data_IF_894382189402
#
_entry.id   IF_894382189402
#
_cell.length_a   1.000
_cell.length_b   1.000
_cell.length_c   1.000
_cell.angle_alpha   90.00
_cell.angle_beta   90.00
_cell.angle_gamma   90.00
#
_symmetry.space_group_name_H-M   'P 1'
#
loop_
_entity.id
_entity.type
_entity.pdbx_description
1 polymer ?
#
# COMPACT_ATOMS: atom_id res chain seq x y z
N UNK A 1 -26.06 19.85 1.80
CA UNK A 1 -27.53 18.87 1.61
C UNK A 1 -27.30 17.59 0.57
N UNK A 2 -27.46 16.79 1.34
CA UNK A 2 -27.55 15.45 0.85
C UNK A 2 -28.19 15.37 -0.30
N UNK A 3 -28.74 14.43 -1.63
CA UNK A 3 -29.66 14.57 -2.34
C UNK A 3 -30.07 13.26 -2.01
N UNK A 4 -29.52 12.62 -1.52
CA UNK A 4 -30.40 11.16 -0.28
C UNK A 4 -31.49 11.84 0.24
N UNK A 5 -31.71 12.88 0.91
CA UNK A 5 -32.50 13.21 1.80
C UNK A 5 -34.11 13.62 1.16
N UNK A 6 -33.76 14.14 -0.65
CA UNK A 6 -35.13 14.46 -1.09
C UNK A 6 -34.82 14.57 -2.73
N UNK A 7 -35.36 13.31 -3.39
CA UNK A 7 -35.03 12.72 -4.54
C UNK A 7 -36.00 13.61 -5.68
N UNK A 8 -37.26 14.25 -5.20
CA UNK A 8 -37.79 15.59 -5.57
C UNK A 8 -37.73 16.99 -6.05
N UNK A 9 -36.42 17.01 -5.04
CA UNK A 9 -35.78 17.96 -5.40
C UNK A 9 -35.43 18.60 -6.45
N UNK A 10 -35.47 20.21 -7.13
CA UNK A 10 -35.02 20.60 -8.26
C UNK A 10 -33.57 20.27 -8.47
N UNK A 11 -32.82 20.23 -7.36
CA UNK A 11 -31.62 19.59 -7.72
C UNK A 11 -31.21 18.32 -8.04
N UNK A 12 -31.44 17.34 -7.45
CA UNK A 12 -31.54 16.16 -7.97
C UNK A 12 -32.04 16.06 -9.62
N UNK A 13 -33.34 16.60 -9.77
CA UNK A 13 -34.22 16.74 -11.05
C UNK A 13 -32.81 17.17 -11.79
N UNK A 14 -32.42 18.48 -12.26
CA UNK A 14 -31.53 19.27 -12.76
C UNK A 14 -29.89 18.16 -13.03
N UNK A 15 -29.63 17.31 -11.78
CA UNK A 15 -28.17 16.40 -11.83
C UNK A 15 -28.93 15.30 -13.25
N UNK A 16 -29.59 14.48 -12.80
CA UNK A 16 -30.20 13.57 -13.24
C UNK A 16 -30.74 13.68 -14.72
N UNK A 17 -31.53 14.87 -14.89
CA UNK A 17 -31.73 15.29 -16.39
C UNK A 17 -30.03 15.21 -17.05
N UNK A 18 -29.39 15.93 -15.97
CA UNK A 18 -27.74 16.25 -16.91
C UNK A 18 -27.43 14.66 -17.68
N UNK A 19 -27.41 14.06 -16.51
CA UNK A 19 -26.39 12.67 -16.57
C UNK A 19 -27.14 11.81 -17.42
N UNK A 20 -28.84 11.95 -17.72
CA UNK A 20 -29.22 11.00 -18.69
C UNK A 20 -29.69 11.69 -19.89
N UNK A 21 -29.73 13.04 -20.25
CA UNK A 21 -30.69 13.31 -21.16
C UNK A 21 -29.70 14.29 -22.00
N UNK A 22 -29.03 15.23 -21.37
CA UNK A 22 -28.54 16.61 -21.97
C UNK A 22 -26.70 15.65 -22.15
N UNK A 23 -26.53 15.46 -21.34
CA UNK A 23 -24.49 14.56 -21.53
C UNK A 23 -24.79 12.93 -20.79
N UNK A 24 -25.25 12.30 -21.71
CA UNK A 24 -24.67 10.57 -21.13
C UNK A 24 -23.87 10.71 -21.05
N UNK A 25 -22.67 10.45 -20.06
CA UNK A 25 -20.85 9.95 -19.98
C UNK A 25 -21.32 8.21 -19.37
N UNK A 26 -20.24 7.64 -20.11
CA UNK A 26 -20.09 6.44 -19.73
C UNK A 26 -18.34 6.61 -19.85
N UNK A 27 -18.17 5.55 -18.63
CA UNK A 27 -16.69 5.27 -17.90
C UNK A 27 -16.30 3.99 -17.96
N UNK A 28 -15.30 3.31 -17.45
CA UNK A 28 -14.61 2.13 -17.14
C UNK A 28 -14.60 2.65 -15.46
N UNK A 29 -15.13 1.58 -15.17
CA UNK A 29 -14.91 1.88 -13.21
C UNK A 29 -14.08 0.71 -12.69
N UNK A 30 -13.15 1.18 -11.72
CA UNK A 30 -12.48 0.13 -10.72
C UNK A 30 -13.97 0.00 -9.74
N UNK A 31 -14.38 -0.92 -9.12
CA UNK A 31 -15.64 -0.56 -8.23
C UNK A 31 -15.44 -2.04 -7.21
N UNK A 32 -15.17 -1.14 -5.55
CA UNK A 32 -15.19 -2.47 -4.71
C UNK A 32 -16.29 -1.71 -3.16
N UNK A 33 -16.42 -2.34 -2.43
CA UNK A 33 -17.44 -2.31 -1.65
C UNK A 33 -16.79 -2.99 -0.34
N UNK A 34 -16.49 -2.26 0.63
CA UNK A 34 -16.54 -2.59 1.86
C UNK A 34 -17.80 -3.19 2.54
N UNK A 35 -17.98 -3.82 2.96
CA UNK A 35 -19.48 -4.75 3.11
C UNK A 35 -19.36 -4.95 4.96
N UNK A 36 -19.77 -4.22 6.41
CA UNK A 36 -19.62 -4.54 7.08
C UNK A 36 -21.00 -5.09 7.88
N UNK A 37 -21.83 -5.40 6.83
CA UNK A 37 -22.96 -6.26 7.18
C UNK A 37 -23.49 -7.84 6.46
N UNK A 38 -24.83 -7.85 6.72
CA UNK A 38 -24.75 -9.49 6.72
C UNK A 38 -25.78 -9.91 5.37
N UNK A 39 -26.19 -8.55 5.01
CA UNK A 39 -26.53 -8.64 3.27
C UNK A 39 -25.78 -9.47 2.37
N UNK A 40 -26.02 -10.17 1.73
CA UNK A 40 -25.58 -11.32 0.51
C UNK A 40 -25.89 -10.49 -0.81
N UNK A 41 -26.04 -8.98 -0.64
CA UNK A 41 -26.46 -8.40 -2.22
C UNK A 41 -25.21 -8.55 -2.97
N UNK A 42 -24.71 -9.52 -3.75
CA UNK A 42 -23.48 -9.70 -4.83
C UNK A 42 -23.23 -7.77 -5.62
N UNK A 43 -22.29 -7.04 -5.57
CA UNK A 43 -22.26 -6.15 -6.66
C UNK A 43 -22.98 -6.74 -7.97
N UNK A 44 -22.37 -8.09 -8.35
CA UNK A 44 -22.05 -8.91 -9.37
C UNK A 44 -23.67 -8.93 -10.01
N UNK A 45 -24.59 -9.26 -9.07
CA UNK A 45 -26.11 -9.08 -9.11
C UNK A 45 -26.65 -7.98 -10.03
N UNK A 46 -26.42 -6.30 -9.27
CA UNK A 46 -26.87 -5.42 -9.86
C UNK A 46 -26.30 -5.03 -10.81
N UNK A 47 -24.79 -5.29 -11.49
CA UNK A 47 -24.29 -4.68 -12.55
C UNK A 47 -24.22 -5.71 -13.68
N UNK A 48 -24.83 -6.66 -13.80
CA UNK A 48 -25.23 -7.93 -14.65
C UNK A 48 -25.40 -7.36 -16.18
N UNK A 49 -26.00 -6.77 -16.36
CA UNK A 49 -26.63 -5.70 -17.45
C UNK A 49 -25.33 -5.20 -18.22
N UNK A 50 -24.49 -5.03 -17.54
CA UNK A 50 -23.28 -3.93 -17.52
C UNK A 50 -21.65 -5.09 -18.07
N UNK A 51 -21.83 -6.35 -17.91
CA UNK A 51 -20.75 -6.86 -18.34
C UNK A 51 -19.66 -7.11 -17.05
N UNK A 52 -20.17 -6.96 -15.79
CA UNK A 52 -18.83 -6.76 -14.50
C UNK A 52 -18.31 -8.13 -14.56
N UNK A 53 -16.90 -7.41 -13.72
CA UNK A 53 -15.89 -8.31 -13.85
C UNK A 53 -15.89 -8.29 -11.92
N UNK A 54 -15.45 -9.73 -11.81
CA UNK A 54 -14.61 -9.91 -10.50
C UNK A 54 -13.32 -9.93 -10.92
N UNK A 55 -12.66 -9.10 -9.85
CA UNK A 55 -10.71 -9.41 -10.39
C UNK A 55 -10.44 -9.53 -8.78
N UNK A 56 -9.30 -10.41 -8.17
CA UNK A 56 -8.56 -10.88 -7.12
C UNK A 56 -8.01 -10.15 -7.51
N UNK A 57 -6.76 -9.45 -5.93
CA UNK A 57 -5.51 -8.45 -6.43
C UNK A 57 -4.82 -9.59 -6.79
N UNK A 58 -4.01 -9.28 -7.51
CA UNK A 58 -2.05 -9.94 -8.02
C UNK A 58 -1.17 -9.91 -6.08
N UNK A 59 -1.22 -10.94 -5.83
CA UNK A 59 -0.01 -11.51 -4.77
C UNK A 59 1.22 -12.11 -5.61
N UNK A 60 2.11 -11.24 -5.55
CA UNK A 60 3.64 -11.44 -5.81
C UNK A 60 4.39 -11.44 -4.69
N UNK A 61 5.33 -12.75 -4.35
CA UNK A 61 6.22 -12.72 -3.19
C UNK A 61 7.43 -13.61 -3.61
N UNK A 62 8.55 -12.61 -3.51
CA UNK A 62 9.97 -12.95 -3.68
C UNK A 62 10.63 -13.06 -2.55
N UNK A 63 12.23 -14.06 -2.39
CA UNK A 63 12.55 -13.70 -1.35
C UNK A 63 14.39 -13.25 -2.34
N UNK A 64 14.97 -12.42 -1.69
CA UNK A 64 15.70 -11.89 -2.03
C UNK A 64 17.40 -12.53 -1.08
N UNK A 65 18.37 -13.02 -1.72
CA UNK A 65 19.09 -13.46 -0.67
C UNK A 65 20.33 -12.23 -0.54
N UNK A 66 21.13 -12.32 0.68
CA UNK A 66 22.57 -11.58 0.87
C UNK A 66 21.82 -9.71 0.33
N UNK A 67 20.46 -9.47 1.34
CA UNK A 67 20.29 -8.21 0.75
C UNK A 67 21.08 -6.94 1.29
N UNK A 68 21.52 -5.86 1.19
CA UNK A 68 21.70 -5.10 2.17
C UNK A 68 21.43 -3.91 2.23
N UNK A 69 20.53 -3.73 3.45
CA UNK A 69 20.01 -3.47 4.46
C UNK A 69 20.57 -1.82 5.16
N UNK A 70 20.11 -0.76 5.35
CA UNK A 70 20.62 0.20 5.73
C UNK A 70 20.22 0.62 7.05
N UNK A 71 21.14 1.00 8.47
CA UNK A 71 21.35 0.77 9.74
C UNK A 71 20.12 1.77 10.13
N UNK A 72 18.91 1.87 10.67
CA UNK A 72 18.32 2.42 11.40
C UNK A 72 18.55 3.07 12.49
N UNK A 73 18.17 4.00 13.51
CA UNK A 73 17.93 4.31 14.88
C UNK A 73 16.64 4.81 15.49
N UNK A 74 15.91 4.67 15.77
CA UNK A 74 14.58 4.88 16.31
C UNK A 74 14.88 6.23 16.93
N UNK A 75 13.98 6.99 16.52
CA UNK A 75 14.21 8.51 16.76
C UNK A 75 14.90 9.43 16.28
N UNK A 76 15.68 9.06 15.37
CA UNK A 76 16.55 9.63 14.90
C UNK A 76 16.32 10.25 13.05
N UNK A 77 15.03 10.57 12.95
CA UNK A 77 14.85 10.41 10.78
C UNK A 77 15.89 11.44 10.34
N UNK A 78 16.55 12.34 10.60
CA UNK A 78 17.81 12.50 10.10
C UNK A 78 18.85 11.71 10.22
N UNK A 79 18.88 10.82 10.48
CA UNK A 79 19.90 9.58 10.89
C UNK A 79 20.70 10.50 11.67
N UNK A 80 22.12 9.48 11.78
CA UNK A 80 23.15 9.97 12.65
C UNK A 80 24.28 9.78 11.64
N UNK A 81 25.32 10.57 11.35
CA UNK A 81 26.59 9.91 10.86
C UNK A 81 27.49 9.42 11.63
N UNK A 82 27.81 8.25 10.53
CA UNK A 82 28.40 6.93 10.78
C UNK A 82 27.98 5.95 11.63
N UNK A 83 26.33 6.01 11.94
CA UNK A 83 25.65 5.59 13.14
C UNK A 83 24.47 4.89 12.25
N UNK A 84 23.66 5.78 12.22
CA UNK A 84 22.35 5.53 10.97
C UNK A 84 22.17 6.07 9.85
N UNK A 85 21.34 5.74 8.89
CA UNK A 85 20.88 6.38 8.20
C UNK A 85 19.99 7.14 8.19
N UNK A 86 19.38 7.87 7.61
CA UNK A 86 18.42 8.76 7.11
C UNK A 86 17.34 8.07 6.71
N UNK A 87 15.89 8.97 7.11
CA UNK A 87 15.00 8.29 6.49
C UNK A 87 14.40 8.35 5.00
N UNK A 88 15.19 9.89 4.42
CA UNK A 88 15.07 10.01 3.09
C UNK A 88 15.70 8.97 2.31
N UNK A 89 16.98 8.61 2.90
CA UNK A 89 17.90 7.62 2.34
C UNK A 89 17.00 6.18 2.50
N UNK A 90 16.13 5.69 3.53
CA UNK A 90 15.90 4.58 3.32
C UNK A 90 14.75 4.34 2.44
N UNK A 91 14.28 5.69 1.92
CA UNK A 91 12.89 5.53 0.94
C UNK A 91 13.29 5.60 -0.26
N UNK A 92 14.38 5.95 -0.85
CA UNK A 92 15.22 5.92 -2.22
C UNK A 92 15.79 4.71 -1.89
N UNK A 93 16.37 3.82 -1.45
CA UNK A 93 16.36 2.77 -1.24
C UNK A 93 15.96 1.88 -1.26
N UNK A 94 14.33 2.02 -0.22
CA UNK A 94 13.41 0.98 -0.80
C UNK A 94 12.62 1.03 -2.05
N UNK A 95 12.56 1.80 -2.62
CA UNK A 95 12.30 2.11 -4.35
C UNK A 95 13.24 1.45 -5.44
N UNK A 96 14.73 1.53 -5.05
CA UNK A 96 15.45 0.70 -5.50
C UNK A 96 15.49 -1.01 -5.35
N UNK A 97 15.14 -1.08 -4.25
CA UNK A 97 15.09 -2.46 -3.68
C UNK A 97 13.74 -3.40 -4.46
N UNK A 98 12.55 -2.33 -4.09
CA UNK A 98 11.17 -2.53 -5.09
C UNK A 98 11.14 -2.37 -7.12
N UNK A 99 12.18 -1.82 -7.37
CA UNK A 99 12.50 -2.31 -8.73
C UNK A 99 13.49 -3.20 -9.10
N UNK A 100 13.60 -3.95 -8.85
CA UNK A 100 14.77 -4.82 -8.54
C UNK A 100 16.22 -4.18 -9.24
N UNK A 101 16.74 -3.26 -8.62
CA UNK A 101 17.96 -1.90 -9.13
C UNK A 101 19.02 -3.18 -8.39
N UNK A 102 19.87 -3.11 -9.24
CA UNK A 102 21.46 -3.43 -8.95
C UNK A 102 21.64 -2.34 -8.12
N UNK A 103 22.23 -2.77 -6.83
CA UNK A 103 23.01 -1.62 -5.87
C UNK A 103 24.32 -1.93 -6.00
N UNK A 104 25.11 -2.21 -6.56
CA UNK A 104 26.33 -3.12 -6.23
C UNK A 104 27.27 -2.44 -7.17
N UNK A 105 26.97 -0.94 -7.66
CA UNK A 105 28.23 -0.30 -8.45
C UNK A 105 29.13 -0.80 -9.01
N UNK A 106 28.94 -1.87 -9.88
CA UNK A 106 29.85 -2.25 -10.56
C UNK A 106 30.60 -1.66 -12.22
N UNK A 107 31.78 -1.14 -12.18
CA UNK A 107 32.34 -0.33 -13.17
C UNK A 107 31.67 -0.81 -14.77
N UNK A 108 30.89 -1.74 -14.72
CA UNK A 108 30.37 -2.27 -16.30
C UNK A 108 28.86 -1.92 -16.20
N UNK A 109 27.92 -1.52 -15.03
CA UNK A 109 26.65 -1.49 -15.44
C UNK A 109 26.48 0.12 -15.91
N UNK A 110 26.63 0.77 -16.46
CA UNK A 110 26.17 2.42 -16.68
C UNK A 110 25.21 2.79 -16.35
N UNK A 111 24.22 2.37 -16.03
CA UNK A 111 22.90 2.11 -15.59
C UNK A 111 22.55 2.65 -14.38
N UNK A 112 23.06 2.40 -13.31
CA UNK A 112 22.78 2.84 -12.25
C UNK A 112 23.95 3.02 -11.31
N UNK A 113 24.30 3.82 -10.75
CA UNK A 113 25.57 4.19 -9.56
C UNK A 113 24.79 4.59 -7.94
N UNK A 114 23.51 4.14 -7.84
CA UNK A 114 22.98 3.91 -6.96
C UNK A 114 23.52 3.18 -5.88
N UNK A 115 24.01 3.08 -4.83
CA UNK A 115 24.63 2.48 -3.77
C UNK A 115 23.30 2.31 -2.55
N UNK A 116 23.71 1.09 -1.70
CA UNK A 116 23.06 1.30 -0.43
C UNK A 116 23.43 2.58 0.78
N UNK A 117 23.02 3.09 1.30
CA UNK A 117 23.33 3.92 2.26
C UNK A 117 24.11 3.42 3.11
N UNK A 118 24.89 3.91 4.12
CA UNK A 118 26.02 3.83 4.94
C UNK A 118 25.72 4.41 6.14
N UNK A 119 25.61 3.87 7.26
CA UNK A 119 25.68 2.10 7.60
C UNK A 119 25.01 1.14 6.90
N UNK A 120 25.24 -0.04 6.53
CA UNK A 120 24.37 -0.95 6.35
C UNK A 120 25.20 -2.19 6.62
N UNK A 121 24.10 -3.25 6.67
CA UNK A 121 23.95 -4.93 7.25
C UNK A 121 23.64 -5.55 6.27
N UNK A 122 24.34 -6.89 6.22
CA UNK A 122 24.15 -7.62 5.01
C UNK A 122 22.58 -8.56 5.76
N UNK A 123 21.39 -8.83 5.32
CA UNK A 123 20.75 -9.71 5.60
C UNK A 123 20.56 -10.93 4.61
N UNK A 124 20.77 -11.98 4.98
CA UNK A 124 21.12 -13.25 4.37
C UNK A 124 20.17 -13.63 3.30
N UNK A 125 18.69 -13.15 4.33
CA UNK A 125 17.30 -13.39 3.70
C UNK A 125 16.30 -12.33 3.80
N UNK A 126 15.74 -11.46 2.76
CA UNK A 126 14.83 -10.75 2.84
C UNK A 126 13.34 -10.96 2.01
N UNK A 127 12.08 -11.17 2.47
CA UNK A 127 10.77 -11.20 1.80
C UNK A 127 10.62 -10.14 1.69
N UNK A 128 10.18 -10.38 0.29
CA UNK A 128 9.28 -8.96 -0.58
C UNK A 128 7.81 -9.40 -1.04
N UNK A 129 6.98 -8.50 -0.88
CA UNK A 129 5.64 -8.67 -1.02
C UNK A 129 5.03 -7.66 -1.56
N UNK A 130 4.61 -7.87 -2.66
CA UNK A 130 3.63 -7.18 -4.01
C UNK A 130 2.06 -7.38 -3.59
N UNK A 131 1.33 -6.63 -3.33
CA UNK A 131 0.19 -7.22 -3.27
C UNK A 131 -0.55 -5.73 -4.47
N UNK A 132 -0.98 -6.22 -5.89
CA UNK A 132 -1.61 -5.08 -6.57
C UNK A 132 -2.79 -5.64 -6.93
N UNK A 133 -3.34 -4.61 -7.34
CA UNK A 133 -5.18 -4.30 -7.80
C UNK A 133 -5.55 -3.37 -7.14
N UNK A 134 -7.07 -2.91 -7.14
CA UNK A 134 -8.10 -2.24 -6.22
C UNK A 134 -8.52 -2.57 -4.63
N UNK A 135 -7.14 -1.79 -4.00
CA UNK A 135 -7.34 -2.41 -2.50
C UNK A 135 -8.05 -1.53 -2.01
N UNK A 136 -8.74 -1.95 -0.97
CA UNK A 136 -9.60 -1.65 -0.19
C UNK A 136 -8.36 -0.77 1.14
N UNK A 137 -8.70 0.27 1.58
CA UNK A 137 -7.98 0.65 2.96
C UNK A 137 -8.48 0.11 4.29
N UNK A 138 -9.57 -0.41 4.47
CA UNK A 138 -9.64 -1.33 5.47
C UNK A 138 -9.30 -2.25 5.50
N UNK A 139 -8.73 -2.84 4.56
CA UNK A 139 -8.07 -3.98 4.13
C UNK A 139 -6.03 -4.02 4.71
N UNK A 140 -5.65 -2.41 3.94
CA UNK A 140 -4.57 -1.97 4.46
C UNK A 140 -4.40 -2.09 5.85
N UNK A 141 -5.30 -1.30 6.80
CA UNK A 141 -5.73 -0.79 7.90
C UNK A 141 -5.43 -2.70 8.74
N UNK A 142 -6.02 -3.65 8.25
CA UNK A 142 -6.00 -4.73 8.80
C UNK A 142 -4.75 -5.10 8.65
N UNK A 143 -3.75 -5.21 7.69
CA UNK A 143 -1.94 -5.42 7.58
C UNK A 143 -1.39 -4.96 8.23
N UNK A 144 -1.62 -3.87 8.25
CA UNK A 144 -0.90 -2.72 9.24
C UNK A 144 -0.99 -3.29 10.97
N UNK A 145 -2.21 -3.23 11.14
CA UNK A 145 -2.18 -3.88 12.29
C UNK A 145 -1.55 -5.52 12.94
N UNK A 146 -1.80 -6.25 11.66
CA UNK A 146 -1.12 -7.54 12.03
C UNK A 146 0.19 -7.32 12.05
N UNK A 147 0.95 -6.70 10.77
CA UNK A 147 2.37 -6.18 11.35
C UNK A 147 3.07 -5.70 12.42
N UNK A 148 1.90 -5.03 12.51
CA UNK A 148 2.17 -4.25 14.43
C UNK A 148 2.63 -4.87 15.51
N UNK A 149 1.38 -5.94 15.32
CA UNK A 149 1.49 -7.40 16.52
C UNK A 149 2.61 -8.16 16.62
N UNK A 150 2.91 -8.59 15.11
CA UNK A 150 4.14 -9.33 15.49
C UNK A 150 5.46 -8.88 15.49
N UNK A 151 5.48 -7.48 15.48
CA UNK A 151 7.24 -6.59 16.09
C UNK A 151 6.86 -6.19 17.01
N UNK A 152 5.74 -6.09 17.70
CA UNK A 152 5.67 -5.05 19.24
C UNK A 152 5.47 -6.01 20.38
N UNK A 153 4.78 -7.29 20.30
CA UNK A 153 4.35 -8.19 21.47
C UNK A 153 5.37 -8.70 22.11
N UNK A 154 6.46 -8.83 21.57
CA UNK A 154 7.67 -9.12 22.23
C UNK A 154 8.57 -8.62 23.05
N UNK A 155 8.47 -7.05 23.08
CA UNK A 155 8.90 -5.93 23.47
C UNK A 155 8.15 -5.21 25.21
N UNK A 156 6.53 -5.53 25.13
CA UNK A 156 6.28 -5.25 26.21
C UNK A 156 6.41 -6.06 27.39
N UNK A 157 6.29 -7.56 27.02
CA UNK A 157 6.85 -8.76 28.11
C UNK A 157 8.59 -8.68 28.94
N UNK A 158 9.01 -7.45 28.26
CA UNK A 158 10.15 -7.26 29.18
C UNK A 158 10.65 -5.95 29.63
N UNK A 159 9.67 -5.05 30.00
CA UNK A 159 9.38 -3.93 30.83
C UNK A 159 8.66 -4.11 32.24
N UNK A 160 8.46 -5.54 32.74
CA UNK A 160 8.88 -5.13 34.36
C UNK A 160 9.70 -4.32 34.39
N UNK A 161 9.51 -3.18 34.95
CA UNK A 161 10.21 -2.39 36.09
C UNK A 161 10.10 -3.37 37.62
N UNK A 162 11.07 -3.45 38.16
CA UNK A 162 10.80 -3.71 39.09
C UNK A 162 10.96 -2.93 40.37
N UNK A 163 9.46 -2.31 40.93
CA UNK A 163 9.60 -1.08 42.21
C UNK A 163 10.86 -1.38 43.00
#
# INVERSE_FOLDING_TARGET
MDLSFNLDSKKYGRISWSFREKKPLKFDFLLAWHHPGVEESTMMSYFSNYGIQEHQPKVAVSTVADLQCPVLQPGEPRGRPEVACSAGELLDWLGAVFTNAELNNEPNNFISTYCCPQPSTVLAKAYLCTITGFILPEKICLLLEQLWYEHFLPFSSCFSVPT
#
